data_IF_318018069851
#
_entry.id   IF_318018069851
#
_cell.length_a   1.000
_cell.length_b   1.000
_cell.length_c   1.000
_cell.angle_alpha   90.00
_cell.angle_beta   90.00
_cell.angle_gamma   90.00
#
_symmetry.space_group_name_H-M   'P 1'
#
loop_
_entity.id
_entity.type
_entity.pdbx_description
1 polymer ?
#
# COMPACT_ATOMS: atom_id res chain seq x y z
N UNK A 1 -59.92 -18.63 40.15
CA UNK A 1 -60.54 -19.34 38.93
C UNK A 1 -61.10 -18.44 38.41
N UNK A 2 -60.62 -17.13 38.21
CA UNK A 2 -60.43 -17.04 36.60
C UNK A 2 -61.65 -16.89 35.71
N UNK A 3 -62.07 -15.54 35.28
CA UNK A 3 -62.78 -15.01 33.65
C UNK A 3 -63.59 -13.97 34.18
N UNK A 4 -63.83 -12.96 32.83
CA UNK A 4 -62.37 -12.88 32.50
C UNK A 4 -62.60 -10.99 31.97
N UNK A 5 -61.91 -10.07 32.11
CA UNK A 5 -61.67 -9.00 31.98
C UNK A 5 -61.77 -8.33 30.66
N UNK A 6 -62.78 -8.41 29.46
CA UNK A 6 -62.61 -7.79 28.24
C UNK A 6 -62.32 -6.48 28.27
N UNK A 7 -61.39 -6.04 28.47
CA UNK A 7 -60.74 -4.35 28.19
C UNK A 7 -60.52 -4.13 26.42
N UNK A 8 -62.05 -2.82 26.20
CA UNK A 8 -61.34 -2.44 24.85
C UNK A 8 -60.09 -1.68 25.35
N UNK A 9 -59.41 -2.13 24.02
CA UNK A 9 -58.80 -1.16 23.33
C UNK A 9 -58.23 -1.44 21.74
N UNK A 10 -59.14 -0.36 20.62
CA UNK A 10 -58.51 0.35 19.62
C UNK A 10 -57.30 -1.01 18.63
N UNK A 11 -57.92 -1.02 17.45
CA UNK A 11 -57.76 -1.86 16.24
C UNK A 11 -56.47 -0.85 15.77
N UNK A 12 -55.09 -0.86 15.81
CA UNK A 12 -54.56 0.05 15.08
C UNK A 12 -54.28 -0.37 13.18
N UNK A 13 -55.18 -0.08 12.75
CA UNK A 13 -54.97 -0.38 10.95
C UNK A 13 -54.01 0.62 10.81
N UNK A 14 -52.72 -0.23 10.47
CA UNK A 14 -51.72 0.03 9.71
C UNK A 14 -52.05 0.22 8.37
N UNK A 15 -52.40 1.58 7.92
CA UNK A 15 -52.94 2.01 6.68
C UNK A 15 -51.04 1.51 6.26
N UNK A 16 -50.98 0.47 4.98
CA UNK A 16 -49.94 0.33 3.85
C UNK A 16 -50.20 1.69 2.93
N UNK A 17 -49.53 2.33 3.29
CA UNK A 17 -49.35 3.64 2.36
C UNK A 17 -48.74 3.08 1.48
N UNK A 18 -49.33 2.45 -0.07
CA UNK A 18 -48.97 2.00 -1.58
C UNK A 18 -48.30 3.38 -1.80
N UNK A 19 -46.64 3.11 -1.27
CA UNK A 19 -45.59 3.95 -2.48
C UNK A 19 -45.41 3.44 -3.57
N UNK A 20 -45.50 3.91 -4.65
CA UNK A 20 -45.48 3.30 -5.89
C UNK A 20 -44.51 2.92 -6.65
N UNK A 21 -44.14 1.84 -7.03
CA UNK A 21 -42.86 1.06 -7.34
C UNK A 21 -42.01 1.89 -7.97
N UNK A 22 -40.95 2.25 -7.26
CA UNK A 22 -39.55 2.93 -8.00
C UNK A 22 -39.01 2.06 -8.33
N UNK A 23 -38.77 1.05 -9.08
CA UNK A 23 -37.99 0.05 -9.69
C UNK A 23 -37.27 0.23 -10.70
N UNK A 24 -37.51 1.60 -11.35
CA UNK A 24 -36.23 2.28 -12.02
C UNK A 24 -35.19 2.91 -11.62
N UNK A 25 -35.56 4.01 -10.35
CA UNK A 25 -34.99 4.83 -9.80
C UNK A 25 -33.80 3.71 -8.71
N UNK A 26 -34.16 2.67 -8.17
CA UNK A 26 -33.33 1.41 -7.53
C UNK A 26 -32.42 0.96 -8.49
N UNK A 27 -33.03 0.35 -9.86
CA UNK A 27 -31.96 0.12 -10.09
C UNK A 27 -31.12 0.90 -11.18
N UNK A 28 -31.06 2.38 -11.49
CA UNK A 28 -29.81 3.00 -11.65
C UNK A 28 -29.55 3.65 -10.46
N UNK A 29 -29.79 4.14 -9.31
CA UNK A 29 -29.22 3.91 -8.34
C UNK A 29 -28.43 2.93 -7.92
N UNK A 30 -28.44 1.82 -7.83
CA UNK A 30 -27.62 0.51 -7.27
C UNK A 30 -26.41 0.65 -8.56
N UNK A 31 -26.64 0.44 -9.99
CA UNK A 31 -25.71 0.39 -11.00
C UNK A 31 -24.34 1.79 -10.32
N UNK A 32 -25.27 2.97 -10.47
CA UNK A 32 -24.29 4.14 -9.73
C UNK A 32 -23.45 4.39 -8.62
N UNK A 33 -23.77 3.49 -7.49
CA UNK A 33 -23.19 3.20 -6.65
C UNK A 33 -22.28 2.06 -6.86
N UNK A 34 -22.37 0.90 -7.67
CA UNK A 34 -21.76 0.02 -7.59
C UNK A 34 -20.41 0.79 -8.20
N UNK A 35 -20.64 1.59 -9.27
CA UNK A 35 -19.91 2.21 -10.18
C UNK A 35 -18.99 3.01 -9.26
N UNK A 36 -19.60 3.92 -8.59
CA UNK A 36 -18.49 4.65 -7.81
C UNK A 36 -18.52 4.22 -6.42
N UNK A 37 -18.55 2.89 -5.88
CA UNK A 37 -17.35 1.77 -5.42
C UNK A 37 -16.19 1.55 -5.86
N UNK A 38 -16.21 1.19 -7.31
CA UNK A 38 -15.69 0.44 -7.87
C UNK A 38 -13.68 1.34 -8.33
N UNK A 39 -14.48 2.56 -8.89
CA UNK A 39 -14.09 3.86 -9.05
C UNK A 39 -13.31 3.99 -7.43
N UNK A 40 -13.72 4.38 -6.79
CA UNK A 40 -13.04 4.10 -5.11
C UNK A 40 -12.21 3.43 -5.00
N UNK A 41 -12.55 2.06 -4.56
CA UNK A 41 -11.38 1.18 -4.59
C UNK A 41 -10.28 1.11 -5.61
N UNK A 42 -10.51 1.22 -6.88
CA UNK A 42 -9.77 1.52 -8.01
C UNK A 42 -8.68 2.59 -7.77
N UNK A 43 -9.37 3.41 -7.70
CA UNK A 43 -8.02 4.47 -6.96
C UNK A 43 -7.25 4.60 -5.46
N UNK A 44 -8.14 3.72 -4.61
CA UNK A 44 -7.09 3.75 -3.67
C UNK A 44 -5.95 2.78 -3.55
N UNK A 45 -6.24 1.38 -4.58
CA UNK A 45 -5.37 0.37 -4.86
C UNK A 45 -4.52 1.04 -5.74
N UNK A 46 -4.86 1.92 -6.51
CA UNK A 46 -3.95 2.81 -7.41
C UNK A 46 -2.92 3.23 -7.30
N UNK A 47 -3.46 3.95 -6.09
CA UNK A 47 -2.50 4.98 -5.40
C UNK A 47 -1.35 4.55 -4.41
N UNK A 48 -1.95 3.37 -3.91
CA UNK A 48 -0.97 2.39 -3.18
C UNK A 48 0.58 1.93 -3.84
N UNK A 49 -0.23 1.19 -5.16
CA UNK A 49 0.87 0.70 -6.46
C UNK A 49 1.63 1.25 -6.26
N UNK A 50 1.24 2.61 -6.84
CA UNK A 50 2.42 3.75 -7.20
C UNK A 50 3.52 4.08 -5.96
N UNK A 51 2.42 4.11 -4.54
CA UNK A 51 4.06 4.17 -3.43
C UNK A 51 4.70 3.27 -3.43
N UNK A 52 4.14 2.03 -3.87
CA UNK A 52 5.43 0.80 -3.80
C UNK A 52 6.27 0.69 -4.84
N UNK A 53 5.49 1.36 -5.97
CA UNK A 53 6.58 1.49 -7.29
C UNK A 53 7.69 2.55 -6.91
N UNK A 54 7.16 4.01 -6.68
CA UNK A 54 8.20 4.90 -5.56
C UNK A 54 9.03 4.79 -4.71
N UNK A 55 8.84 3.76 -3.39
CA UNK A 55 9.25 2.99 -3.02
C UNK A 55 10.56 2.01 -3.08
N UNK A 56 10.32 1.10 -4.40
CA UNK A 56 11.43 0.16 -5.00
C UNK A 56 11.96 1.17 -6.19
N UNK A 57 11.80 2.19 -7.04
CA UNK A 57 12.67 2.65 -7.55
C UNK A 57 13.70 3.60 -6.92
N UNK A 58 13.41 3.99 -5.34
CA UNK A 58 14.09 4.91 -4.47
C UNK A 58 15.11 3.83 -3.96
N UNK A 59 14.57 2.86 -3.47
CA UNK A 59 15.60 1.45 -3.08
C UNK A 59 16.67 1.14 -4.49
N UNK A 60 16.29 0.55 -5.66
CA UNK A 60 16.97 0.78 -6.57
C UNK A 60 18.21 1.63 -6.75
N UNK A 61 18.17 3.03 -7.05
CA UNK A 61 18.67 4.19 -6.98
C UNK A 61 19.67 4.05 -5.29
N UNK A 62 18.88 4.11 -4.44
CA UNK A 62 19.90 3.91 -3.25
C UNK A 62 21.01 2.49 -3.46
N UNK A 63 20.46 1.68 -3.80
CA UNK A 63 21.72 -0.09 -4.24
C UNK A 63 22.57 0.22 -4.95
N UNK A 64 22.28 0.98 -5.99
CA UNK A 64 23.29 1.59 -7.16
C UNK A 64 23.87 2.32 -6.57
N UNK A 65 23.76 3.42 -6.05
CA UNK A 65 24.26 4.55 -5.09
C UNK A 65 25.90 3.66 -4.65
N UNK A 66 24.94 2.85 -3.54
CA UNK A 66 26.27 2.06 -2.76
C UNK A 66 27.04 1.26 -3.68
N UNK A 67 27.13 0.48 -4.67
CA UNK A 67 27.82 0.08 -5.21
C UNK A 67 28.81 0.76 -6.16
N UNK A 68 28.47 1.83 -6.50
CA UNK A 68 29.76 2.96 -6.97
C UNK A 68 30.68 3.34 -6.19
N UNK A 69 29.69 3.81 -4.96
CA UNK A 69 30.52 4.25 -3.63
C UNK A 69 31.86 3.46 -3.38
N UNK A 70 31.17 1.79 -3.18
CA UNK A 70 32.20 0.43 -2.80
C UNK A 70 33.46 0.50 -4.05
N UNK A 71 32.71 0.56 -5.84
CA UNK A 71 33.61 0.41 -6.44
C UNK A 71 34.57 1.22 -6.64
N UNK A 72 34.73 2.58 -6.11
CA UNK A 72 35.31 3.52 -6.42
C UNK A 72 36.12 3.80 -4.79
N UNK A 73 35.64 3.08 -4.18
CA UNK A 73 36.79 2.85 -2.99
C UNK A 73 37.75 1.57 -3.16
N UNK A 74 37.19 0.40 -3.93
CA UNK A 74 37.81 -0.40 -3.96
C UNK A 74 39.19 -0.59 -5.63
N UNK A 75 38.86 0.10 -6.54
CA UNK A 75 39.56 0.45 -6.66
C UNK A 75 41.09 1.04 -6.93
N UNK A 76 40.64 2.41 -5.73
CA UNK A 76 41.70 3.27 -5.19
C UNK A 76 42.06 2.86 -3.91
N UNK A 77 41.99 1.75 -3.19
CA UNK A 77 42.67 0.88 -2.38
C UNK A 77 43.36 -0.63 -2.50
N UNK A 78 43.00 -0.89 -4.27
CA UNK A 78 44.70 -1.31 -5.14
C UNK A 78 45.51 -0.49 -5.17
N UNK A 79 46.54 -0.18 -4.73
CA UNK A 79 47.91 0.48 -4.67
C UNK A 79 48.13 0.73 -6.29
N UNK A 80 48.42 1.42 -7.36
CA UNK A 80 49.10 1.05 -8.83
C UNK A 80 50.24 1.26 -8.25
N UNK A 81 50.96 0.03 -7.52
CA UNK A 81 52.59 -0.02 -7.32
C UNK A 81 53.44 0.76 -8.99
N UNK A 82 53.22 2.05 -8.67
CA UNK A 82 54.06 2.43 -9.86
C UNK A 82 54.22 3.86 -9.25
N UNK A 83 55.69 4.11 -8.98
CA UNK A 83 56.39 5.86 -8.57
C UNK A 83 55.89 7.07 -9.26
N UNK A 84 54.69 7.19 -9.38
CA UNK A 84 54.07 8.72 -10.12
C UNK A 84 54.57 10.01 -8.45
N UNK A 85 54.81 10.89 -9.25
CA UNK A 85 55.23 12.08 -8.65
C UNK A 85 54.05 12.25 -7.51
N UNK A 86 54.20 13.01 -6.04
CA UNK A 86 54.01 13.36 -5.04
C UNK A 86 52.62 14.35 -5.06
N UNK A 87 53.16 14.98 -6.27
CA UNK A 87 51.77 15.95 -6.55
C UNK A 87 50.57 15.73 -7.48
N UNK A 88 50.68 14.77 -8.71
CA UNK A 88 49.82 13.89 -9.35
C UNK A 88 49.16 12.99 -8.62
N UNK A 89 49.63 12.75 -7.41
CA UNK A 89 48.89 11.82 -6.41
C UNK A 89 47.90 12.68 -5.62
N UNK A 90 48.54 13.75 -4.96
CA UNK A 90 47.98 14.80 -4.65
C UNK A 90 46.36 15.24 -5.09
N UNK A 91 46.82 15.67 -6.51
CA UNK A 91 45.78 16.33 -7.59
C UNK A 91 44.60 15.57 -7.53
N UNK A 92 44.66 14.00 -7.70
CA UNK A 92 44.22 12.41 -7.96
C UNK A 92 43.18 12.60 -6.52
N UNK A 93 43.82 12.70 -5.38
CA UNK A 93 43.11 11.90 -4.19
C UNK A 93 41.90 13.34 -4.10
N UNK A 94 42.21 14.67 -4.48
CA UNK A 94 41.45 16.06 -4.09
C UNK A 94 40.20 15.66 -4.95
N UNK A 95 40.42 15.18 -6.58
CA UNK A 95 39.49 14.95 -7.54
C UNK A 95 38.17 14.10 -7.17
N UNK A 96 39.45 12.62 -6.26
CA UNK A 96 38.15 11.78 -5.47
C UNK A 96 37.81 12.23 -4.47
N UNK A 97 38.44 12.81 -3.58
CA UNK A 97 37.69 13.77 -2.10
C UNK A 97 35.85 14.30 -2.57
N UNK A 98 36.52 15.05 -3.37
CA UNK A 98 35.01 15.81 -4.48
C UNK A 98 33.72 15.09 -5.12
N UNK A 99 34.58 14.12 -5.91
CA UNK A 99 33.77 12.99 -6.13
C UNK A 99 32.62 12.17 -5.10
N UNK A 100 33.39 11.77 -4.17
CA UNK A 100 32.81 11.04 -2.84
C UNK A 100 31.69 12.51 -1.95
N UNK A 101 32.65 13.05 -1.94
CA UNK A 101 31.70 14.58 -1.23
C UNK A 101 30.17 14.85 -1.82
N UNK A 102 30.66 14.61 -2.91
CA UNK A 102 29.05 15.02 -4.35
C UNK A 102 28.30 13.36 -3.87
N UNK A 103 29.15 12.07 -3.93
CA UNK A 103 27.83 11.35 -3.70
C UNK A 103 27.29 11.24 -2.37
N UNK A 104 28.14 11.61 -1.46
CA UNK A 104 28.01 11.96 -0.23
C UNK A 104 26.44 13.05 0.30
N UNK A 105 26.37 13.90 -0.36
CA UNK A 105 25.61 15.18 -0.44
C UNK A 105 24.33 14.41 -1.01
N UNK A 106 24.80 13.28 -2.40
CA UNK A 106 23.13 13.27 -3.21
C UNK A 106 22.70 11.65 -2.01
N UNK A 107 23.58 10.97 -1.57
CA UNK A 107 22.94 9.82 -0.24
C UNK A 107 22.26 10.77 1.07
N UNK A 108 22.84 11.79 1.39
CA UNK A 108 21.82 12.28 2.15
C UNK A 108 20.78 13.40 1.87
N UNK A 109 20.32 13.36 0.23
CA UNK A 109 19.34 13.92 -0.05
C UNK A 109 18.49 12.99 -0.20
N UNK A 110 19.09 11.63 -0.79
CA UNK A 110 17.85 10.67 -0.81
C UNK A 110 17.02 10.07 0.35
N UNK A 111 17.99 10.26 1.49
CA UNK A 111 17.54 9.57 2.80
C UNK A 111 16.55 10.47 3.66
N UNK A 112 16.68 12.06 3.19
CA UNK A 112 15.58 12.86 3.60
C UNK A 112 14.88 12.59 2.67
N UNK A 113 14.36 12.10 1.28
CA UNK A 113 13.68 11.77 0.46
C UNK A 113 12.60 10.95 1.25
N UNK A 114 13.57 9.82 1.14
CA UNK A 114 13.18 8.76 1.80
C UNK A 114 12.15 8.53 2.94
N UNK A 115 13.05 9.13 4.08
CA UNK A 115 12.16 9.75 5.54
C UNK A 115 10.73 10.74 5.43
N UNK A 116 10.69 11.82 4.19
CA UNK A 116 9.90 12.64 3.54
C UNK A 116 8.46 11.66 3.30
N UNK A 117 8.94 10.64 2.58
CA UNK A 117 7.81 9.37 2.13
C UNK A 117 7.26 8.79 2.58
N UNK A 118 8.23 7.78 3.67
CA UNK A 118 8.09 7.27 5.15
C UNK A 118 7.02 7.97 5.70
N UNK A 119 7.10 9.49 6.34
CA UNK A 119 6.19 10.25 7.20
C UNK A 119 4.75 10.00 6.16
N UNK A 120 4.98 10.73 4.86
CA UNK A 120 3.83 10.92 4.03
C UNK A 120 3.32 9.59 4.09
N UNK A 121 3.62 8.14 3.51
CA UNK A 121 3.31 7.06 3.63
C UNK A 121 2.59 6.55 4.93
N UNK A 122 2.85 7.12 5.95
CA UNK A 122 2.91 5.79 7.54
C UNK A 122 1.04 6.21 7.59
N UNK A 123 0.51 7.27 7.23
CA UNK A 123 -0.60 7.60 7.69
C UNK A 123 -1.20 6.88 6.46
N UNK A 124 -1.30 6.90 5.30
CA UNK A 124 -2.41 6.07 4.20
C UNK A 124 -1.98 4.39 4.48
N UNK A 125 -0.48 3.89 4.67
CA UNK A 125 -0.51 2.37 5.40
C UNK A 125 -1.06 2.32 6.27
N UNK A 126 -1.22 2.91 7.17
CA UNK A 126 -2.32 2.64 8.52
C UNK A 126 -3.52 2.46 8.13
N UNK A 127 -4.22 3.46 7.17
CA UNK A 127 -5.46 3.22 7.05
C UNK A 127 -5.83 1.81 6.20
N UNK A 128 -4.50 1.69 4.96
CA UNK A 128 -4.73 0.69 3.96
C UNK A 128 -4.66 -0.83 5.17
N UNK A 129 -3.74 -1.02 5.82
CA UNK A 129 -3.91 -2.18 6.86
C UNK A 129 -5.37 -2.59 7.36
N UNK A 130 -5.86 -1.07 7.80
CA UNK A 130 -7.12 -1.56 8.63
C UNK A 130 -8.55 -1.78 7.53
N UNK A 131 -8.45 -1.36 6.22
CA UNK A 131 -9.26 -1.65 5.46
C UNK A 131 -9.26 -2.89 5.02
N UNK A 132 -7.43 -3.38 5.24
CA UNK A 132 -7.05 -4.85 4.32
C UNK A 132 -7.70 -5.70 5.34
N UNK A 133 -7.75 -5.25 6.85
CA UNK A 133 -8.29 -6.26 7.36
C UNK A 133 -9.28 -6.63 7.92
N UNK A 134 -10.59 -5.33 7.19
CA UNK A 134 -11.53 -6.04 7.58
C UNK A 134 -12.53 -5.99 6.21
N UNK A 135 -11.82 -6.38 5.16
CA UNK A 135 -11.85 -7.06 3.37
C UNK A 135 -11.71 -8.38 3.82
N UNK A 136 -11.04 -8.87 4.65
CA UNK A 136 -10.23 -9.93 4.84
C UNK A 136 -11.21 -10.89 5.77
N UNK A 137 -11.35 -10.03 6.70
CA UNK A 137 -12.68 -10.48 7.92
C UNK A 137 -14.20 -10.47 6.74
N UNK A 138 -14.62 -9.32 5.93
CA UNK A 138 -15.73 -10.28 5.15
C UNK A 138 -15.36 -10.97 4.21
N UNK A 139 -14.71 -11.38 3.67
CA UNK A 139 -14.15 -12.29 2.55
C UNK A 139 -14.43 -13.64 3.39
N UNK A 140 -13.75 -14.09 4.37
CA UNK A 140 -13.59 -15.02 5.29
C UNK A 140 -14.86 -15.60 5.60
N UNK A 141 -15.78 -13.74 6.11
CA UNK A 141 -17.23 -14.56 6.50
C UNK A 141 -18.11 -15.03 4.65
N UNK A 142 -17.96 -14.38 3.91
CA UNK A 142 -17.97 -14.56 2.69
C UNK A 142 -18.10 -16.03 2.05
N UNK A 143 -16.85 -16.54 2.21
CA UNK A 143 -16.71 -18.10 2.04
C UNK A 143 -17.18 -19.27 3.03
N UNK A 144 -17.29 -19.07 4.32
CA UNK A 144 -18.25 -19.33 5.02
C UNK A 144 -19.56 -19.59 4.57
N UNK A 145 -20.52 -18.15 4.33
CA UNK A 145 -21.72 -18.08 4.01
C UNK A 145 -22.08 -18.97 2.89
N UNK A 146 -21.34 -18.49 1.78
CA UNK A 146 -21.60 -19.13 0.18
C UNK A 146 -21.13 -20.85 0.14
N UNK A 147 -20.69 -21.12 1.39
CA UNK A 147 -20.05 -23.05 1.48
C UNK A 147 -21.25 -23.45 0.02
N UNK A 148 -20.90 -23.91 -0.96
CA UNK A 148 -21.49 -24.55 -1.90
C UNK A 148 -21.72 -23.94 -3.63
N UNK A 149 -21.25 -23.05 -3.34
CA UNK A 149 -21.07 -22.43 -4.90
C UNK A 149 -19.73 -22.01 -5.17
N UNK A 150 -19.07 -23.00 -5.88
CA UNK A 150 -17.61 -22.71 -6.21
C UNK A 150 -17.00 -21.62 -6.68
N UNK A 151 -18.30 -20.54 -7.78
CA UNK A 151 -17.47 -19.55 -8.05
C UNK A 151 -17.27 -18.45 -7.27
N UNK A 152 -18.39 -18.31 -6.26
CA UNK A 152 -18.69 -17.16 -5.24
C UNK A 152 -17.12 -17.51 -4.35
N UNK A 153 -17.09 -18.60 -3.64
CA UNK A 153 -15.60 -19.19 -2.86
C UNK A 153 -14.73 -18.84 -3.53
N UNK A 154 -14.73 -19.36 -5.27
CA UNK A 154 -13.16 -19.15 -5.68
C UNK A 154 -12.81 -17.32 -5.93
N UNK A 155 -13.85 -16.79 -6.12
CA UNK A 155 -13.63 -15.52 -6.58
C UNK A 155 -13.20 -14.47 -5.16
N UNK A 156 -13.75 -14.72 -3.73
CA UNK A 156 -13.07 -14.62 -2.72
C UNK A 156 -11.92 -15.27 -2.12
N UNK A 157 -11.83 -15.93 -2.60
CA UNK A 157 -10.23 -16.78 -2.43
C UNK A 157 -9.20 -16.15 -3.05
N UNK A 158 -9.42 -15.61 -4.34
CA UNK A 158 -8.46 -14.78 -5.34
C UNK A 158 -8.22 -13.56 -4.93
N UNK A 159 -9.68 -12.78 -4.29
CA UNK A 159 -9.44 -11.52 -3.64
C UNK A 159 -8.39 -11.59 -2.06
N UNK A 160 -8.58 -12.83 -1.53
CA UNK A 160 -7.88 -12.91 -0.35
C UNK A 160 -6.22 -13.19 -0.61
N UNK A 161 -6.03 -13.61 -1.50
CA UNK A 161 -4.77 -14.44 -1.92
C UNK A 161 -3.81 -13.05 -2.69
N UNK A 162 -4.91 -12.02 -3.14
CA UNK A 162 -4.05 -10.88 -3.62
C UNK A 162 -3.64 -10.00 -2.68
N UNK A 163 -4.64 -9.35 -1.63
CA UNK A 163 -4.58 -8.56 -0.96
C UNK A 163 -3.26 -9.02 -0.04
N UNK A 164 -3.36 -10.47 0.21
CA UNK A 164 -1.64 -10.98 0.96
C UNK A 164 -0.87 -10.80 0.46
N UNK A 165 -0.58 -10.69 -0.71
CA UNK A 165 0.50 -10.25 -1.49
C UNK A 165 0.21 -8.90 -1.44
N UNK A 166 -0.35 -8.36 -1.39
CA UNK A 166 -0.05 -6.46 -1.23
C UNK A 166 0.82 -6.52 0.14
N UNK A 167 0.30 -7.20 1.39
CA UNK A 167 1.05 -6.90 2.16
C UNK A 167 2.19 -7.59 2.54
N UNK A 168 2.44 -8.46 1.94
CA UNK A 168 3.94 -9.19 2.03
C UNK A 168 4.76 -8.27 1.16
N UNK A 169 4.34 -7.54 0.24
CA UNK A 169 4.89 -7.06 -0.56
C UNK A 169 5.61 -5.22 0.22
N UNK A 170 4.58 -4.30 1.15
CA UNK A 170 4.69 -3.96 1.74
C UNK A 170 5.24 -4.18 3.47
N UNK A 171 5.40 -5.12 4.03
CA UNK A 171 5.98 -5.82 4.75
C UNK A 171 7.72 -6.12 4.71
N UNK A 172 7.92 -6.95 3.33
CA UNK A 172 8.95 -6.89 2.38
C UNK A 172 9.89 -5.35 2.80
N UNK A 173 9.19 -4.44 1.98
CA UNK A 173 9.68 -3.43 1.68
C UNK A 173 10.01 -2.33 2.71
N UNK A 174 9.35 -2.41 3.79
CA UNK A 174 9.03 -1.52 5.32
C UNK A 174 10.60 -2.07 5.95
N UNK A 175 10.51 -3.72 5.72
CA UNK A 175 11.84 -4.41 6.55
C UNK A 175 13.15 -3.93 5.43
N UNK A 176 13.23 -4.01 4.56
CA UNK A 176 14.06 -3.44 3.69
C UNK A 176 14.45 -1.53 3.81
N UNK A 177 13.40 -0.90 4.45
CA UNK A 177 13.51 0.71 4.73
C UNK A 177 14.39 0.32 6.07
N UNK A 178 13.77 -0.12 6.88
CA UNK A 178 14.42 -0.25 8.51
C UNK A 178 15.67 -0.58 8.40
N UNK A 179 16.19 -1.23 7.77
CA UNK A 179 17.43 -2.25 7.96
C UNK A 179 18.80 -1.42 7.58
N UNK A 180 18.34 -0.35 6.52
CA UNK A 180 19.49 0.99 5.80
C UNK A 180 19.26 2.39 6.77
#
# INVERSE_FOLDING_TARGET
>A
MCDDVSHEHSPYTIKQTNFPATGTSDRTQKKFQGFASVLNTATMHGFLSLCIILIAVACGQFEKLKAAILDIRQEHITPRQGQEDEQVHKAAYCDLQAKLNACIRHHQDIMAYVQSLEDALNVPLCGHFLILLATMCFGAFSVVTNWGDYADMSQGLMIYLFHSSDVLLICWFGTRLTQH
#
